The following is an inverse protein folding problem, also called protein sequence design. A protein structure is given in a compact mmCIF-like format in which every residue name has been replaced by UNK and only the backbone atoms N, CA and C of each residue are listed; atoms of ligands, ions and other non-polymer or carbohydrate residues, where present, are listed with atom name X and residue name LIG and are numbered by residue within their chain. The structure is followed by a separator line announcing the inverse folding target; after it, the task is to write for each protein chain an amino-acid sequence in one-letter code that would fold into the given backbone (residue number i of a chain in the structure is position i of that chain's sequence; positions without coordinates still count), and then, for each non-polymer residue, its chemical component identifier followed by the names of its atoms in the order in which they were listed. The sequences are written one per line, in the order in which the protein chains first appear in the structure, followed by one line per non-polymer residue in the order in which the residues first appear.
data_IF_486011725078
#
_entry.id   IF_486011725078
#
_cell.length_a   1.000
_cell.length_b   1.000
_cell.length_c   1.000
_cell.angle_alpha   90.00
_cell.angle_beta   90.00
_cell.angle_gamma   90.00
#
_symmetry.space_group_name_H-M   'P 1'
#
loop_
_entity.id
_entity.type
_entity.pdbx_description
1 polymer ?
#
# COMPACT_ATOMS: atom_id res chain seq x y z
N UNK A 1 -9.40 5.61 2.89
CA UNK A 1 -9.79 4.76 1.76
C UNK A 1 -10.80 4.18 1.99
N UNK A 2 -11.73 4.67 1.16
CA UNK A 2 -13.06 4.11 1.19
C UNK A 2 -13.62 2.69 -0.02
N UNK A 3 -13.18 2.77 -1.42
CA UNK A 3 -13.63 1.94 -2.36
C UNK A 3 -12.64 1.18 -2.95
N UNK A 4 -12.82 0.06 -3.86
CA UNK A 4 -11.58 -0.38 -4.78
C UNK A 4 -10.78 0.75 -5.79
N UNK A 5 -11.49 1.67 -6.35
CA UNK A 5 -10.46 2.61 -7.26
C UNK A 5 -9.08 3.73 -6.30
N UNK A 6 -9.93 3.46 -5.09
CA UNK A 6 -9.40 4.53 -4.37
C UNK A 6 -7.81 3.59 -3.77
N UNK A 7 -8.18 2.37 -3.88
CA UNK A 7 -6.79 1.64 -3.03
C UNK A 7 -5.94 0.96 -4.44
N UNK A 8 -6.78 1.13 -5.77
CA UNK A 8 -5.61 0.43 -6.66
C UNK A 8 -4.79 2.24 -7.14
N UNK A 9 -4.97 3.37 -7.24
CA UNK A 9 -4.35 4.58 -7.25
C UNK A 9 -3.70 4.74 -5.75
N UNK A 10 -3.80 4.78 -4.41
CA UNK A 10 -3.04 4.87 -3.67
C UNK A 10 -1.80 3.60 -3.56
N UNK A 11 -2.08 2.32 -4.10
CA UNK A 11 -1.43 1.29 -4.68
C UNK A 11 -0.10 1.50 -6.11
N UNK A 12 -0.07 2.53 -6.69
CA UNK A 12 -0.06 2.79 -8.33
C UNK A 12 0.98 3.85 -6.98
N UNK A 13 0.50 4.62 -6.43
CA UNK A 13 1.77 5.82 -6.19
C UNK A 13 2.06 5.46 -5.05
N UNK A 14 2.03 4.12 -4.37
CA UNK A 14 3.31 4.06 -3.31
C UNK A 14 4.45 3.20 -4.47
N UNK A 15 4.00 2.52 -5.01
CA UNK A 15 4.75 1.80 -6.29
C UNK A 15 5.64 2.26 -7.01
N UNK A 16 5.37 3.24 -7.24
CA UNK A 16 5.95 4.33 -8.27
C UNK A 16 7.13 4.67 -6.89
N UNK A 17 6.64 5.74 -5.61
CA UNK A 17 7.53 5.91 -5.23
C UNK A 17 8.97 4.75 -4.82
N UNK A 18 7.86 3.71 -4.73
CA UNK A 18 8.71 2.50 -4.08
C UNK A 18 9.95 1.77 -4.76
N UNK A 19 9.85 2.37 -6.08
CA UNK A 19 10.98 1.59 -6.94
C UNK A 19 11.57 2.12 -7.11
N UNK A 20 11.88 3.52 -6.53
CA UNK A 20 13.27 4.70 -6.46
C UNK A 20 14.25 3.50 -5.91
N UNK A 21 15.24 3.60 -6.36
CA UNK A 21 16.25 3.01 -5.25
C UNK A 21 16.39 1.47 -4.79
N UNK A 22 14.92 1.07 -5.05
CA UNK A 22 14.95 -0.51 -4.65
C UNK A 22 16.06 -1.25 -4.28
N UNK A 23 16.59 -1.19 -5.82
CA UNK A 23 17.40 -2.32 -5.76
C UNK A 23 18.65 -1.99 -4.81
N UNK A 24 18.87 -0.73 -4.69
CA UNK A 24 20.19 0.20 -3.91
C UNK A 24 19.96 -0.13 -2.68
N UNK A 25 18.53 -0.35 -2.42
CA UNK A 25 18.29 -0.34 -0.65
C UNK A 25 18.53 -1.80 -0.63
N UNK A 26 17.86 -2.62 -1.33
CA UNK A 26 17.66 -4.22 -1.13
C UNK A 26 19.05 -4.86 -1.14
N UNK A 27 20.51 -4.34 -1.72
CA UNK A 27 21.60 -4.83 -1.59
C UNK A 27 22.19 -4.15 -1.18
N UNK A 28 21.85 -3.02 0.02
CA UNK A 28 22.61 -2.81 1.21
C UNK A 28 21.54 -2.94 2.35
N UNK A 29 21.12 -3.67 2.54
CA UNK A 29 19.99 -4.05 3.22
C UNK A 29 19.49 -2.88 4.40
N UNK A 30 19.19 -1.52 3.76
CA UNK A 30 18.93 -0.50 4.12
C UNK A 30 17.18 -0.71 4.10
N UNK A 31 16.87 -0.56 5.50
CA UNK A 31 15.13 -0.84 5.78
C UNK A 31 14.42 1.06 5.44
N UNK A 32 13.39 0.61 4.40
CA UNK A 32 12.54 1.86 3.58
C UNK A 32 11.33 2.48 4.66
N UNK A 33 12.46 2.99 5.81
CA UNK A 33 11.16 3.81 6.99
C UNK A 33 10.25 4.61 6.11
N UNK A 34 10.36 5.45 5.30
CA UNK A 34 9.77 6.25 4.38
C UNK A 34 8.69 5.87 3.63
N UNK A 35 9.14 4.74 2.78
CA UNK A 35 7.88 3.98 2.23
C UNK A 35 7.20 2.88 3.42
N UNK A 36 7.51 2.61 4.52
CA UNK A 36 6.76 1.67 5.24
C UNK A 36 5.73 2.59 5.90
N UNK A 37 6.09 4.45 6.25
CA UNK A 37 5.01 5.18 6.70
C UNK A 37 4.15 5.12 5.53
N UNK A 38 4.30 5.58 4.68
CA UNK A 38 3.68 6.23 3.35
C UNK A 38 2.34 4.88 3.00
N UNK A 39 3.08 3.36 3.10
CA UNK A 39 2.17 2.57 2.88
C UNK A 39 1.14 2.13 4.44
N UNK A 40 1.35 2.92 5.41
CA UNK A 40 0.76 2.80 6.80
C UNK A 40 0.04 4.42 6.70
N UNK A 41 0.38 5.07 6.19
CA UNK A 41 -0.77 6.14 6.28
C UNK A 41 -1.33 6.53 4.97
N UNK A 42 -1.55 5.48 3.85
CA UNK A 42 -2.18 5.81 2.53
C UNK A 42 -3.62 4.39 3.42
N UNK A 43 -3.51 3.64 4.30
CA UNK A 43 -4.44 2.50 4.86
C UNK A 43 -4.62 1.49 4.47
N UNK A 44 -3.06 0.99 3.11
CA UNK A 44 -3.57 -0.21 2.43
C UNK A 44 -2.97 -1.38 3.41
N UNK A 45 -2.59 -0.65 4.38
CA UNK A 45 -2.08 -2.05 5.36
C UNK A 45 -3.30 -2.60 5.59
N UNK A 46 -4.64 -1.88 5.84
CA UNK A 46 -6.04 -2.39 6.19
C UNK A 46 -7.17 -2.78 5.10
N UNK A 47 -6.39 -3.07 3.61
CA UNK A 47 -7.43 -2.88 2.54
C UNK A 47 -8.65 -3.93 2.97
N UNK A 48 -8.52 -5.16 3.20
CA UNK A 48 -8.96 -6.29 3.81
C UNK A 48 -10.39 -6.14 4.84
N UNK A 49 -9.62 -5.22 5.76
CA UNK A 49 -10.42 -5.55 7.09
C UNK A 49 -11.97 -4.95 6.52
N UNK A 50 -12.87 -5.31 7.29
CA UNK A 50 -14.24 -5.86 7.63
C UNK A 50 -14.21 -4.16 7.28
N UNK A 51 -16.01 -3.47 6.47
CA UNK A 51 -16.55 -2.35 6.71
C UNK A 51 -16.98 -2.39 8.51
N UNK A 52 -17.33 -3.27 8.94
CA UNK A 52 -18.22 -3.71 10.22
C UNK A 52 -16.99 -3.09 11.50
N UNK A 53 -15.44 -3.18 11.07
CA UNK A 53 -14.30 -2.88 11.81
C UNK A 53 -13.71 -1.90 11.59
N UNK A 54 -14.61 -1.31 10.83
CA UNK A 54 -14.03 0.01 10.46
C UNK A 54 -13.10 0.19 9.08
N UNK A 55 -12.87 -0.85 8.17
CA UNK A 55 -12.26 -1.52 7.41
C UNK A 55 -12.79 -0.59 6.36
N UNK A 56 -11.56 -0.67 5.13
CA UNK A 56 -12.34 -0.82 3.72
C UNK A 56 -12.93 -1.54 2.84
N UNK A 57 -12.78 -3.22 3.25
CA UNK A 57 -13.57 -4.30 2.25
C UNK A 57 -13.28 -4.37 1.40
N UNK A 58 -12.21 -4.09 0.91
CA UNK A 58 -12.14 -3.74 -1.26
C UNK A 58 -12.33 -5.44 -1.16
N UNK A 59 -12.65 -5.54 -2.75
CA UNK A 59 -12.80 -7.30 -3.48
C UNK A 59 -11.27 -7.50 -3.48
N UNK A 60 -11.25 -8.84 -3.37
CA UNK A 60 -10.40 -9.82 -3.54
C UNK A 60 -9.53 -9.69 -5.30
N UNK A 61 -10.19 -9.08 -5.99
CA UNK A 61 -10.19 -8.92 -7.20
C UNK A 61 -8.60 -7.58 -7.26
N UNK A 62 -9.17 -6.79 -6.48
CA UNK A 62 -8.57 -5.27 -5.83
C UNK A 62 -7.46 -5.92 -5.11
N UNK A 63 -7.05 -6.42 -4.29
CA UNK A 63 -6.02 -6.71 -3.01
C UNK A 63 -4.99 -7.73 -4.36
N UNK A 64 -5.28 -8.44 -5.29
CA UNK A 64 -4.39 -9.06 -6.18
C UNK A 64 -4.07 -7.91 -7.69
N UNK A 65 -5.21 -7.02 -7.97
CA UNK A 65 -4.28 -6.11 -8.31
C UNK A 65 -3.37 -5.26 -8.24
#
# INVERSE_FOLDING_TARGET
MQNDAEAIAAAHRLAASARLNAATRDQQRNLPWAEIEHFTRSGLGSISIPRAYGGPQVSFATVAE
#
